data_IF_968032238059
#
_entry.id   IF_968032238059
#
_cell.length_a   1.000
_cell.length_b   1.000
_cell.length_c   1.000
_cell.angle_alpha   90.00
_cell.angle_beta   90.00
_cell.angle_gamma   90.00
#
_symmetry.space_group_name_H-M   'P 1'
#
loop_
_entity.id
_entity.type
_entity.pdbx_description
1 polymer ?
#
# COMPACT_ATOMS: atom_id res chain seq x y z
N UNK A 1 -30.08 -40.63 -32.23
CA UNK A 1 -29.32 -41.13 -31.20
C UNK A 1 -27.83 -40.58 -31.97
N UNK A 2 -26.84 -39.76 -31.68
CA UNK A 2 -27.02 -38.36 -30.38
C UNK A 2 -25.75 -37.99 -30.35
N UNK A 3 -25.32 -37.53 -31.37
CA UNK A 3 -23.77 -36.89 -31.80
C UNK A 3 -23.84 -35.66 -30.47
N UNK A 4 -23.01 -36.24 -29.36
CA UNK A 4 -23.02 -35.07 -28.43
C UNK A 4 -20.92 -34.71 -28.57
N UNK A 5 -21.72 -33.14 -29.60
CA UNK A 5 -20.20 -32.21 -29.58
C UNK A 5 -19.99 -31.50 -28.34
N UNK A 6 -18.81 -32.18 -28.22
CA UNK A 6 -18.53 -31.68 -26.46
C UNK A 6 -18.07 -30.14 -26.84
N UNK A 7 -18.95 -29.11 -26.60
CA UNK A 7 -19.02 -28.02 -26.39
C UNK A 7 -17.67 -27.43 -25.84
N UNK A 8 -16.37 -26.99 -26.56
CA UNK A 8 -15.48 -25.53 -26.06
C UNK A 8 -15.97 -24.85 -25.21
N UNK A 9 -15.84 -24.81 -24.36
CA UNK A 9 -16.12 -23.57 -23.32
C UNK A 9 -15.13 -22.36 -22.68
N UNK A 10 -14.74 -21.69 -23.54
CA UNK A 10 -13.46 -20.65 -22.85
C UNK A 10 -13.79 -20.13 -21.86
N UNK A 11 -12.94 -20.14 -20.70
CA UNK A 11 -12.34 -19.62 -19.26
C UNK A 11 -12.72 -18.40 -19.93
N UNK A 12 -12.98 -17.35 -18.80
CA UNK A 12 -12.87 -15.77 -19.15
C UNK A 12 -12.11 -15.55 -19.08
N UNK A 13 -11.47 -14.92 -20.33
CA UNK A 13 -9.96 -14.43 -19.82
C UNK A 13 -10.76 -12.99 -20.52
N UNK A 14 -10.74 -12.60 -19.11
CA UNK A 14 -11.57 -11.08 -18.80
C UNK A 14 -10.59 -10.97 -16.89
N UNK A 15 -10.43 -9.18 -17.61
CA UNK A 15 -9.98 -8.38 -16.72
C UNK A 15 -8.31 -8.87 -15.99
N UNK A 16 -7.56 -8.41 -16.96
CA UNK A 16 -6.52 -8.26 -16.47
C UNK A 16 -6.73 -6.58 -15.33
N UNK A 17 -7.22 -6.56 -14.41
CA UNK A 17 -7.28 -5.37 -13.43
C UNK A 17 -6.07 -4.72 -13.08
N UNK A 18 -6.29 -3.52 -13.90
CA UNK A 18 -5.33 -2.55 -13.73
C UNK A 18 -4.46 -2.82 -11.99
N UNK A 19 -4.20 -3.26 -11.92
CA UNK A 19 -3.47 -3.91 -10.49
C UNK A 19 -2.12 -2.94 -10.44
N UNK A 20 -2.10 -1.98 -9.69
CA UNK A 20 -0.46 -1.58 -9.42
C UNK A 20 0.50 -2.27 -9.52
N UNK A 21 0.88 -2.31 -10.29
CA UNK A 21 2.54 -2.90 -10.73
C UNK A 21 3.32 -2.26 -11.03
N UNK A 22 3.49 -0.77 -9.95
CA UNK A 22 4.58 0.09 -9.84
C UNK A 22 5.22 -0.20 -8.51
N UNK A 23 6.37 0.62 -7.68
CA UNK A 23 6.82 1.05 -7.32
C UNK A 23 5.86 1.12 -5.50
N UNK A 24 6.21 0.99 -4.24
CA UNK A 24 5.68 1.85 -3.33
C UNK A 24 5.43 3.65 -2.89
N UNK A 25 4.64 4.04 -3.03
CA UNK A 25 4.93 5.65 -3.29
C UNK A 25 5.93 5.77 -2.04
N UNK A 26 5.92 4.66 -0.70
CA UNK A 26 6.85 5.70 0.41
C UNK A 26 8.18 4.68 0.29
N UNK A 27 8.28 3.70 0.53
CA UNK A 27 9.54 3.13 0.00
C UNK A 27 10.35 2.64 -0.83
N UNK A 28 9.41 2.86 -2.35
CA UNK A 28 10.28 2.03 -3.56
C UNK A 28 10.12 0.89 -4.54
N UNK A 29 9.86 0.49 -3.50
CA UNK A 29 10.50 -1.32 -3.98
C UNK A 29 8.90 -1.45 -4.64
N UNK A 30 9.43 -3.01 -5.52
CA UNK A 30 8.27 -3.58 -5.95
C UNK A 30 6.58 -3.62 -5.51
N UNK A 31 5.62 -3.09 -5.62
CA UNK A 31 4.56 -4.01 -5.46
C UNK A 31 4.25 -5.38 -6.07
N UNK A 32 3.78 -6.46 -5.59
CA UNK A 32 2.86 -7.55 -5.85
C UNK A 32 1.85 -7.28 -5.56
N UNK A 33 1.28 -7.48 -7.16
CA UNK A 33 -0.50 -7.73 -6.51
C UNK A 33 -1.25 -8.66 -5.78
N UNK A 34 -2.05 -8.35 -4.86
CA UNK A 34 -2.27 -8.72 -3.98
C UNK A 34 -3.06 -8.43 -2.77
N UNK A 35 -2.97 -9.49 -1.44
CA UNK A 35 -3.59 -8.83 -0.26
C UNK A 35 -2.35 -8.04 0.67
N UNK A 36 -1.40 -7.64 0.08
CA UNK A 36 0.14 -6.99 0.33
C UNK A 36 -0.12 -5.05 0.34
N UNK A 37 -0.88 -4.85 -0.78
CA UNK A 37 -0.92 -3.55 -1.31
C UNK A 37 -2.14 -3.15 -0.65
N UNK A 38 -1.93 -1.79 -0.42
CA UNK A 38 -3.27 -1.18 0.13
C UNK A 38 -3.02 0.58 -0.52
N UNK A 39 -4.17 0.91 -0.34
CA UNK A 39 -4.46 2.42 -0.91
C UNK A 39 -4.25 2.90 0.46
N UNK A 40 -3.20 3.77 0.73
CA UNK A 40 -3.44 4.86 1.67
C UNK A 40 -3.40 6.54 1.07
N UNK A 41 -4.24 6.99 2.10
CA UNK A 41 -4.67 8.96 1.89
C UNK A 41 -3.54 9.36 2.34
N UNK A 42 -3.21 10.28 1.62
CA UNK A 42 -2.17 11.01 1.83
C UNK A 42 -2.85 12.56 3.12
N UNK A 43 -3.74 12.70 2.84
CA UNK A 43 -4.63 13.31 3.64
C UNK A 43 -6.15 12.76 4.35
N UNK A 44 -6.10 12.43 5.01
CA UNK A 44 -7.42 11.84 6.09
C UNK A 44 -9.09 11.74 4.81
N UNK A 45 -9.89 10.89 4.76
CA UNK A 45 -10.83 11.21 4.01
C UNK A 45 -11.96 12.47 5.46
N UNK A 46 -11.50 12.41 6.73
CA UNK A 46 -12.23 13.30 7.15
C UNK A 46 -12.24 14.64 7.15
N UNK A 47 -11.15 15.06 6.70
CA UNK A 47 -9.82 15.95 6.65
C UNK A 47 -10.63 16.39 4.48
N UNK A 48 -11.33 15.70 3.95
CA UNK A 48 -11.70 15.93 2.27
C UNK A 48 -10.39 15.84 1.63
N UNK A 49 -9.68 15.00 2.08
CA UNK A 49 -8.53 14.35 1.50
C UNK A 49 -8.63 13.72 0.28
N UNK A 50 -8.88 13.62 -1.02
CA UNK A 50 -9.22 12.25 -2.09
C UNK A 50 -7.95 12.06 -2.58
N UNK A 51 -6.29 12.34 -2.60
CA UNK A 51 -5.48 11.71 -3.21
C UNK A 51 -4.97 10.69 -2.29
N UNK A 52 -5.29 9.52 -2.88
CA UNK A 52 -4.32 8.03 -2.23
C UNK A 52 -3.21 7.78 -3.33
N UNK A 53 -2.04 7.04 -2.90
CA UNK A 53 -1.14 6.12 -3.19
C UNK A 53 -0.88 4.97 -2.91
N UNK A 54 -0.43 3.78 -3.78
CA UNK A 54 -0.52 2.40 -3.14
C UNK A 54 0.77 2.52 -2.31
N UNK A 55 0.69 1.73 -1.28
CA UNK A 55 1.36 1.37 -0.42
C UNK A 55 1.53 -0.01 -0.05
N UNK A 56 2.61 -0.84 0.22
CA UNK A 56 2.85 -1.84 0.94
C UNK A 56 1.96 -1.91 2.42
N UNK A 57 1.23 -3.02 2.87
CA UNK A 57 0.51 -3.11 4.30
C UNK A 57 1.16 -2.83 5.55
N UNK A 58 3.01 -3.39 5.42
CA UNK A 58 3.75 -3.28 6.39
C UNK A 58 3.99 -1.20 6.04
N UNK A 59 4.25 -0.39 5.20
CA UNK A 59 4.61 0.49 5.02
C UNK A 59 3.45 1.63 5.17
N UNK A 60 1.65 1.17 5.46
CA UNK A 60 0.82 1.80 5.80
C UNK A 60 0.89 1.73 7.24
N UNK A 61 0.90 0.60 7.75
CA UNK A 61 1.08 0.26 9.29
C UNK A 61 1.85 0.98 9.83
N UNK A 62 3.36 1.59 9.23
CA UNK A 62 4.26 2.35 10.03
C UNK A 62 3.84 3.76 10.09
N UNK A 63 2.74 4.44 9.01
CA UNK A 63 2.72 5.50 8.74
C UNK A 63 1.46 6.22 9.82
N UNK A 64 0.53 4.88 10.34
CA UNK A 64 -0.11 5.01 11.05
C UNK A 64 -0.12 4.91 12.51
N UNK A 65 1.28 4.11 12.72
CA UNK A 65 1.74 3.77 13.75
C UNK A 65 2.39 5.32 14.65
N UNK A 66 3.42 5.77 13.42
CA UNK A 66 3.87 6.90 14.19
C UNK A 66 3.19 8.43 14.18
N UNK A 67 2.07 8.55 13.10
CA UNK A 67 1.68 9.91 12.95
C UNK A 67 0.29 9.68 13.29
N UNK A 68 -0.67 10.48 14.00
CA UNK A 68 -2.05 10.80 13.74
C UNK A 68 -2.59 11.18 12.57
N UNK A 69 -3.87 11.32 12.19
CA UNK A 69 -4.82 11.63 11.37
C UNK A 69 -4.36 13.60 11.18
N UNK A 70 -4.19 13.71 12.06
CA UNK A 70 -3.81 15.79 12.59
C UNK A 70 -2.70 15.70 11.82
N UNK A 71 -2.16 15.15 12.41
CA UNK A 71 -0.45 14.90 12.06
C UNK A 71 -0.11 14.98 10.27
N UNK A 72 -1.02 13.57 10.07
CA UNK A 72 -0.66 13.94 8.42
C UNK A 72 -1.95 14.37 7.90
N UNK A 73 -2.92 14.86 8.16
CA UNK A 73 -3.49 16.22 7.60
C UNK A 73 -2.64 17.60 7.10
N UNK A 74 -1.96 18.03 8.18
CA UNK A 74 -1.16 18.73 8.52
C UNK A 74 0.60 18.54 7.36
N UNK A 75 1.62 18.78 8.42
CA UNK A 75 2.70 18.79 7.84
C UNK A 75 3.14 16.91 7.04
N UNK A 76 2.53 16.33 7.30
CA UNK A 76 2.79 15.07 6.22
C UNK A 76 2.21 14.97 5.51
N UNK A 77 0.98 15.61 4.86
CA UNK A 77 0.16 15.41 3.82
C UNK A 77 1.21 15.02 2.51
N UNK A 78 1.87 14.59 2.46
CA UNK A 78 2.71 14.66 1.27
C UNK A 78 3.54 12.93 1.32
N UNK A 79 3.88 12.68 -0.01
CA UNK A 79 5.16 11.13 0.55
C UNK A 79 6.35 11.79 0.63
N UNK A 80 6.99 12.83 0.23
CA UNK A 80 7.97 13.70 0.61
C UNK A 80 7.92 14.40 1.93
N UNK A 81 7.11 14.78 2.79
CA UNK A 81 6.83 14.81 3.83
C UNK A 81 6.69 13.33 4.54
N UNK A 82 6.20 12.48 4.23
CA UNK A 82 6.23 11.13 5.16
C UNK A 82 7.50 10.58 5.25
N UNK A 83 8.21 10.86 4.34
CA UNK A 83 9.62 10.46 3.67
C UNK A 83 10.52 11.07 4.42
N UNK A 84 10.51 12.06 5.10
CA UNK A 84 11.52 13.09 5.77
C UNK A 84 11.17 13.09 7.50
N UNK A 85 9.77 12.18 7.45
CA UNK A 85 9.90 12.26 9.21
C UNK A 85 10.74 11.00 9.69
N UNK A 86 11.78 11.10 10.65
CA UNK A 86 12.87 10.45 11.36
C UNK A 86 12.68 8.95 11.30
N UNK A 87 11.42 8.71 12.27
CA UNK A 87 11.43 7.23 12.41
C UNK A 87 10.79 6.16 10.96
N UNK A 88 10.40 7.03 10.17
CA UNK A 88 9.62 6.37 9.21
C UNK A 88 11.27 6.54 7.87
N UNK A 89 11.63 7.63 7.68
CA UNK A 89 12.97 7.58 6.91
C UNK A 89 14.12 6.28 7.45
N UNK A 90 13.67 5.89 8.82
CA UNK A 90 14.83 4.86 9.91
C UNK A 90 14.06 3.44 8.93
N UNK A 91 12.64 3.60 9.32
CA UNK A 91 11.87 2.03 8.44
C UNK A 91 12.07 2.30 7.43
N UNK A 92 12.33 2.81 6.62
CA UNK A 92 12.38 2.73 4.93
C UNK A 92 13.97 2.21 4.68
N UNK A 93 14.42 2.79 5.30
CA UNK A 93 15.99 2.36 5.33
C UNK A 93 16.58 0.45 5.77
N UNK A 94 15.54 0.46 6.59
CA UNK A 94 15.26 -1.45 7.61
C UNK A 94 14.79 -2.00 6.56
N UNK A 95 13.28 -1.44 5.80
CA UNK A 95 12.64 -2.19 4.98
C UNK A 95 12.94 -2.41 3.46
N UNK A 96 13.69 -1.49 2.97
CA UNK A 96 14.25 -1.65 1.92
C UNK A 96 14.92 -3.08 1.30
N UNK A 97 15.83 -3.89 2.41
CA UNK A 97 16.71 -4.63 2.07
C UNK A 97 15.88 -5.95 2.43
N UNK A 98 14.28 -5.99 2.54
CA UNK A 98 13.21 -6.97 2.60
C UNK A 98 12.69 -7.24 1.42
N UNK A 99 11.71 -8.66 0.91
CA UNK A 99 11.30 -8.71 0.04
C UNK A 99 9.97 -8.16 -0.20
N UNK A 100 9.63 -7.74 -1.56
CA UNK A 100 8.61 -7.13 -1.44
C UNK A 100 7.10 -7.54 -1.12
N UNK A 101 6.60 -8.80 -0.55
CA UNK A 101 5.66 -9.42 0.32
C UNK A 101 5.73 -9.36 1.30
N UNK A 102 6.92 -8.79 2.19
CA UNK A 102 7.35 -8.88 3.73
C UNK A 102 6.43 -8.85 4.41
N UNK A 103 5.68 -9.20 5.25
CA UNK A 103 5.30 -8.62 6.63
C UNK A 103 5.37 -8.56 8.00
N UNK A 104 5.07 -7.75 8.66
CA UNK A 104 5.66 -7.78 10.24
C UNK A 104 4.70 -7.04 11.14
N UNK A 105 4.53 -7.54 11.82
CA UNK A 105 3.50 -6.81 12.66
C UNK A 105 4.27 -5.49 12.87
N UNK A 106 3.76 -4.27 13.14
CA UNK A 106 4.05 -2.81 13.80
C UNK A 106 3.70 -2.70 15.20
N UNK A 107 4.23 -2.39 15.75
CA UNK A 107 4.10 -1.44 17.09
C UNK A 107 3.78 -0.38 17.21
N UNK A 108 2.67 0.42 17.74
CA UNK A 108 2.05 1.63 17.48
C UNK A 108 2.98 2.27 18.44
N UNK A 109 3.61 3.52 18.22
CA UNK A 109 3.96 4.47 19.14
C UNK A 109 3.86 4.62 20.69
N UNK A 110 4.10 3.88 21.38
CA UNK A 110 3.70 4.86 22.75
C UNK A 110 2.98 6.02 22.79
N UNK A 111 2.00 6.79 23.45
CA UNK A 111 1.86 8.70 23.85
C UNK A 111 2.23 8.39 25.67
N UNK A 112 3.05 9.14 25.87
CA UNK A 112 3.13 9.60 27.11
C UNK A 112 2.32 10.75 27.38
#
# INVERSE_FOLDING_TARGET
>A
MGRKSMRIGGAPEGAALDVPSGPCALCGRPLVPGPSVEQHHLVPRSEGGRVTVPLHRVCHRKVHAELTERELAGPYATVDALRAHPAIAAFIRWVANKPPEFVTRTEPRRRI
#
